data_IF_705259593715
#
_entry.id   IF_705259593715
#
_cell.length_a   1.000
_cell.length_b   1.000
_cell.length_c   1.000
_cell.angle_alpha   90.00
_cell.angle_beta   90.00
_cell.angle_gamma   90.00
#
_symmetry.space_group_name_H-M   'P 1'
#
loop_
_entity.id
_entity.type
_entity.pdbx_description
1 polymer ?
#
# COMPACT_ATOMS: atom_id res chain seq x y z
N UNK A 1 -24.47 -2.78 -20.98
CA UNK A 1 -24.65 -3.95 -19.28
C UNK A 1 -24.41 -3.40 -18.39
N UNK A 2 -25.38 -2.56 -17.22
CA UNK A 2 -25.09 -1.90 -16.59
C UNK A 2 -23.98 -2.49 -15.76
N UNK A 3 -23.31 -1.35 -15.05
CA UNK A 3 -22.20 -1.90 -13.84
C UNK A 3 -22.42 -1.75 -12.74
N UNK A 4 -22.12 -2.57 -11.59
CA UNK A 4 -22.97 -2.29 -10.37
C UNK A 4 -21.29 -2.21 -9.63
N UNK A 5 -20.69 -0.99 -9.46
CA UNK A 5 -19.84 -1.21 -7.69
C UNK A 5 -20.14 -1.20 -7.21
N UNK A 6 -19.78 -1.83 -5.86
CA UNK A 6 -20.05 -2.24 -4.73
C UNK A 6 -18.55 -1.85 -3.77
N UNK A 7 -18.78 -0.76 -3.07
CA UNK A 7 -17.15 -0.22 -2.27
C UNK A 7 -17.94 -0.56 -0.48
N UNK A 8 -16.56 -1.31 -0.88
CA UNK A 8 -16.72 -2.00 0.64
C UNK A 8 -15.42 -0.77 1.58
N UNK A 9 -16.21 -0.26 2.38
CA UNK A 9 -15.20 1.24 2.94
C UNK A 9 -14.43 0.87 3.95
N UNK A 10 -12.85 1.60 4.19
CA UNK A 10 -11.80 1.14 5.11
C UNK A 10 -12.67 1.00 6.74
N UNK A 11 -11.62 1.06 7.40
CA UNK A 11 -12.13 1.13 9.12
C UNK A 11 -12.65 2.41 8.87
N UNK A 12 -13.20 2.77 10.11
CA UNK A 12 -13.34 4.17 10.74
C UNK A 12 -14.13 5.38 10.24
N UNK A 13 -14.03 4.98 8.10
CA UNK A 13 -14.27 6.27 7.08
C UNK A 13 -15.68 5.04 6.74
N UNK A 14 -16.03 6.82 5.78
CA UNK A 14 -17.15 6.36 4.79
C UNK A 14 -16.67 7.16 3.93
N UNK A 15 -16.56 6.59 2.56
CA UNK A 15 -16.03 6.83 1.37
C UNK A 15 -17.45 7.23 1.06
N UNK A 16 -18.49 6.30 0.85
CA UNK A 16 -19.90 7.39 -0.29
C UNK A 16 -20.27 8.36 0.49
N UNK A 17 -20.47 8.33 1.54
CA UNK A 17 -21.25 9.55 2.19
C UNK A 17 -20.54 11.29 2.20
N UNK A 18 -19.00 10.75 1.88
CA UNK A 18 -18.09 12.01 1.97
C UNK A 18 -18.25 12.05 0.22
N UNK A 19 -18.37 10.90 -0.74
CA UNK A 19 -18.31 11.62 -1.99
C UNK A 19 -16.85 11.04 -2.54
N UNK A 20 -16.01 10.79 -1.47
CA UNK A 20 -14.55 9.84 -2.33
C UNK A 20 -14.52 9.48 -2.84
N UNK A 21 -15.28 7.94 -3.17
CA UNK A 21 -15.08 7.11 -4.26
C UNK A 21 -15.25 7.67 -5.45
N UNK A 22 -15.25 8.80 -5.76
CA UNK A 22 -15.10 9.61 -7.17
C UNK A 22 -13.82 10.58 -7.28
N UNK A 23 -12.87 10.28 -6.38
CA UNK A 23 -11.88 11.11 -6.12
C UNK A 23 -10.62 10.05 -6.46
N UNK A 24 -10.96 8.72 -5.20
CA UNK A 24 -9.81 7.70 -5.44
C UNK A 24 -9.56 6.98 -6.12
N UNK A 25 -8.39 7.01 -6.85
CA UNK A 25 -7.72 6.44 -7.96
C UNK A 25 -7.59 7.34 -9.21
N UNK A 26 -7.18 8.85 -8.85
CA UNK A 26 -7.68 9.67 -10.03
C UNK A 26 -8.76 9.90 -10.49
N UNK A 27 -9.79 9.56 -9.54
CA UNK A 27 -11.43 9.44 -10.44
C UNK A 27 -11.87 8.54 -11.08
N UNK A 28 -11.07 7.43 -11.54
CA UNK A 28 -10.93 6.13 -12.37
C UNK A 28 -12.40 5.42 -11.76
N UNK A 29 -12.11 5.26 -10.39
CA UNK A 29 -13.04 4.07 -9.74
C UNK A 29 -14.48 4.17 -10.08
N UNK A 30 -14.87 5.11 -10.19
CA UNK A 30 -16.14 5.12 -10.85
C UNK A 30 -16.46 5.57 -12.26
N UNK A 31 -17.44 5.15 -12.53
CA UNK A 31 -17.49 5.05 -14.91
C UNK A 31 -19.30 5.80 -14.53
N UNK A 32 -19.33 6.32 -15.78
CA UNK A 32 -20.36 7.01 -16.04
C UNK A 32 -21.29 6.14 -15.95
N UNK A 33 -22.58 5.34 -16.02
CA UNK A 33 -23.59 4.75 -15.68
C UNK A 33 -23.62 3.99 -14.51
N UNK A 34 -22.64 3.95 -13.76
CA UNK A 34 -22.70 3.16 -12.93
C UNK A 34 -23.37 2.60 -11.50
N UNK A 35 -23.88 1.76 -11.11
CA UNK A 35 -24.52 1.26 -10.00
C UNK A 35 -23.27 1.64 -8.79
N UNK A 36 -23.68 2.80 -8.32
CA UNK A 36 -22.42 2.42 -6.51
C UNK A 36 -23.65 2.05 -5.57
N UNK A 37 -22.71 1.16 -4.92
CA UNK A 37 -23.71 0.60 -3.89
C UNK A 37 -22.71 0.39 -2.90
N UNK A 38 -22.49 1.27 -1.27
CA UNK A 38 -21.93 0.88 -0.44
C UNK A 38 -22.52 -0.14 0.21
N UNK A 39 -21.69 -1.01 0.59
CA UNK A 39 -21.46 -2.29 1.55
C UNK A 39 -21.65 -2.30 2.94
N UNK A 40 -23.03 -1.95 3.83
CA UNK A 40 -23.25 -1.54 4.82
C UNK A 40 -22.79 -2.17 6.28
N UNK A 41 -21.36 -2.64 6.35
CA UNK A 41 -20.85 -3.58 6.95
C UNK A 41 -20.12 -2.24 8.65
N UNK A 42 -20.36 -3.10 9.79
CA UNK A 42 -19.37 -2.64 10.70
C UNK A 42 -17.72 -2.43 10.41
N UNK A 43 -17.52 -1.16 10.16
CA UNK A 43 -16.26 -1.25 9.64
C UNK A 43 -15.50 -0.48 10.88
N UNK A 44 -15.59 -0.93 12.28
CA UNK A 44 -14.68 -0.79 13.45
C UNK A 44 -13.84 -2.28 13.03
N UNK A 45 -12.42 -2.17 13.73
CA UNK A 45 -11.36 -3.27 13.37
C UNK A 45 -11.81 -4.34 14.24
N UNK A 46 -11.59 -5.42 13.82
CA UNK A 46 -12.10 -6.52 14.29
C UNK A 46 -12.23 -7.99 13.59
N UNK A 47 -11.61 -9.40 13.79
CA UNK A 47 -12.05 -10.36 13.14
C UNK A 47 -13.80 -10.49 12.37
N UNK A 48 -14.62 -10.11 13.65
CA UNK A 48 -15.91 -10.23 13.87
C UNK A 48 -16.68 -9.42 12.80
N UNK A 49 -15.91 -7.92 12.39
CA UNK A 49 -16.53 -7.46 11.94
C UNK A 49 -16.41 -7.36 10.39
N UNK A 50 -15.15 -8.11 9.67
CA UNK A 50 -14.86 -8.88 8.69
C UNK A 50 -15.54 -9.88 8.58
N UNK A 51 -15.86 -10.75 8.97
CA UNK A 51 -17.18 -11.93 9.07
C UNK A 51 -17.89 -11.40 8.86
N UNK A 52 -18.82 -10.44 9.68
CA UNK A 52 -20.18 -9.81 8.99
C UNK A 52 -19.75 -9.46 7.80
N UNK A 53 -18.80 -8.50 7.37
CA UNK A 53 -18.76 -7.82 6.42
C UNK A 53 -18.88 -9.15 4.70
N UNK A 54 -18.43 -9.84 5.14
CA UNK A 54 -18.46 -11.10 4.07
C UNK A 54 -19.88 -11.66 3.95
N UNK A 55 -20.30 -11.90 5.03
CA UNK A 55 -21.77 -12.26 4.68
C UNK A 55 -22.74 -11.41 4.04
N UNK A 56 -22.45 -9.73 4.57
CA UNK A 56 -23.24 -9.00 3.97
C UNK A 56 -23.11 -8.87 2.22
N UNK A 57 -21.39 -9.01 1.88
CA UNK A 57 -21.20 -9.04 0.66
C UNK A 57 -21.87 -10.05 -0.12
N UNK A 58 -21.63 -11.42 0.46
CA UNK A 58 -22.13 -12.60 -0.30
C UNK A 58 -23.97 -12.39 -0.51
N UNK A 59 -24.57 -12.22 0.21
CA UNK A 59 -25.75 -11.44 -0.05
C UNK A 59 -25.86 -9.99 -1.10
N UNK A 60 -25.13 -9.54 -0.89
CA UNK A 60 -25.18 -8.58 -2.02
C UNK A 60 -25.03 -8.95 -3.45
N UNK A 61 -23.98 -9.99 -3.57
CA UNK A 61 -23.19 -10.58 -4.74
C UNK A 61 -24.59 -11.08 -5.80
N UNK A 62 -24.78 -12.23 -4.50
CA UNK A 62 -26.24 -13.25 -5.21
C UNK A 62 -27.22 -12.58 -5.15
N UNK A 63 -27.57 -11.34 -5.03
CA UNK A 63 -28.67 -10.59 -5.49
C UNK A 63 -28.77 -9.28 -6.79
N UNK A 64 -27.12 -9.34 -6.99
CA UNK A 64 -26.90 -8.02 -8.25
C UNK A 64 -27.04 -8.69 -9.34
N UNK A 65 -27.42 -8.25 -10.35
CA UNK A 65 -27.08 -8.93 -11.82
C UNK A 65 -26.38 -7.70 -12.46
N UNK A 66 -25.73 -8.34 -14.18
CA UNK A 66 -25.08 -7.40 -14.81
C UNK A 66 -23.14 -7.56 -14.41
N UNK A 67 -22.61 -6.71 -14.93
CA UNK A 67 -21.49 -6.88 -14.22
C UNK A 67 -21.18 -6.20 -13.21
N UNK A 68 -20.41 -6.65 -11.86
CA UNK A 68 -20.03 -6.52 -10.98
C UNK A 68 -18.42 -5.98 -10.59
N UNK A 69 -18.30 -4.87 -10.00
CA UNK A 69 -16.60 -4.85 -9.52
C UNK A 69 -17.23 -4.73 -8.12
N UNK A 70 -16.56 -5.22 -7.44
CA UNK A 70 -16.01 -5.10 -5.70
C UNK A 70 -14.55 -4.42 -5.58
N UNK A 71 -14.84 -3.42 -4.87
CA UNK A 71 -13.80 -2.34 -4.55
C UNK A 71 -13.97 -2.36 -3.48
N UNK A 72 -12.55 -2.84 -2.82
CA UNK A 72 -12.28 -2.86 -1.08
C UNK A 72 -10.92 -2.13 -1.01
N UNK A 73 -10.95 -1.09 -0.22
CA UNK A 73 -9.94 -0.30 0.57
C UNK A 73 -9.42 -0.84 1.99
N UNK A 74 -8.20 -0.95 2.61
CA UNK A 74 -7.81 -1.57 4.06
C UNK A 74 -8.72 -2.61 4.77
N UNK A 75 -9.42 -2.12 5.48
CA UNK A 75 -10.44 -3.79 6.34
C UNK A 75 -11.46 -4.25 5.43
N UNK A 76 -11.61 -2.91 4.34
CA UNK A 76 -12.97 -3.49 3.15
C UNK A 76 -12.03 -4.37 1.98
N UNK A 77 -10.78 -3.97 1.95
CA UNK A 77 -10.26 -5.43 1.21
C UNK A 77 -9.79 -6.57 2.01
N UNK A 78 -9.78 -6.58 3.15
CA UNK A 78 -9.89 -7.55 4.14
C UNK A 78 -11.10 -8.41 3.91
N UNK A 79 -12.35 -7.84 3.78
CA UNK A 79 -13.64 -8.17 4.10
C UNK A 79 -13.20 -9.14 2.22
N UNK A 80 -13.18 -8.28 1.36
CA UNK A 80 -13.51 -9.05 0.09
C UNK A 80 -12.25 -9.72 -0.20
N UNK A 81 -10.96 -9.99 0.36
CA UNK A 81 -10.54 -11.58 0.13
C UNK A 81 -10.76 -12.62 1.29
N UNK A 82 -11.23 -12.30 2.44
CA UNK A 82 -12.12 -13.19 3.09
C UNK A 82 -13.47 -13.98 2.41
N UNK A 83 -13.95 -13.40 1.95
CA UNK A 83 -14.97 -13.79 1.10
C UNK A 83 -13.94 -14.68 -0.48
N UNK A 84 -13.59 -14.42 -1.18
CA UNK A 84 -12.58 -15.07 -1.85
C UNK A 84 -12.26 -16.14 -1.19
N UNK A 85 -11.69 -16.48 0.34
CA UNK A 85 -11.29 -17.30 1.20
C UNK A 85 -12.40 -18.40 1.05
N UNK A 86 -13.75 -17.78 1.37
CA UNK A 86 -14.94 -18.30 1.99
C UNK A 86 -15.81 -18.94 0.99
N UNK A 87 -16.15 -18.09 -0.13
CA UNK A 87 -17.29 -18.84 -1.35
C UNK A 87 -16.89 -18.22 -2.53
N UNK A 88 -15.46 -18.14 -2.79
CA UNK A 88 -14.41 -18.27 -4.09
C UNK A 88 -13.80 -19.83 -4.57
N UNK A 89 -13.66 -20.23 -3.23
CA UNK A 89 -12.55 -21.54 -3.79
C UNK A 89 -13.64 -23.17 -4.31
N UNK A 90 -14.45 -23.10 -4.27
CA UNK A 90 -15.45 -24.88 -4.53
C UNK A 90 -16.28 -24.77 -5.18
N UNK A 91 -16.51 -23.85 -6.48
CA UNK A 91 -16.92 -23.40 -7.64
C UNK A 91 -17.48 -22.09 -7.52
N UNK A 92 -17.47 -20.97 -8.78
CA UNK A 92 -17.49 -19.58 -8.57
C UNK A 92 -19.38 -19.36 -8.59
N UNK A 93 -19.92 -19.25 -6.84
CA UNK A 93 -21.26 -19.11 -6.89
C UNK A 93 -21.61 -17.79 -8.02
N UNK A 94 -20.91 -17.03 -8.42
CA UNK A 94 -21.42 -16.45 -9.43
C UNK A 94 -20.26 -16.29 -10.48
N UNK A 95 -20.61 -15.80 -11.63
CA UNK A 95 -20.27 -16.42 -13.00
C UNK A 95 -19.16 -15.21 -12.88
N UNK A 96 -17.63 -15.63 -13.25
CA UNK A 96 -16.54 -15.62 -13.53
C UNK A 96 -16.42 -14.07 -13.69
N UNK A 97 -17.24 -14.83 -15.58
CA UNK A 97 -17.37 -13.59 -16.19
C UNK A 97 -17.53 -12.22 -15.89
N UNK A 98 -18.32 -12.20 -14.62
CA UNK A 98 -19.07 -10.31 -14.71
C UNK A 98 -18.80 -10.34 -13.32
N UNK A 99 -17.66 -10.83 -12.51
CA UNK A 99 -17.44 -10.36 -11.26
C UNK A 99 -15.91 -9.67 -10.96
N UNK A 100 -15.32 -8.97 -10.61
CA UNK A 100 -14.14 -8.47 -10.72
C UNK A 100 -13.77 -8.01 -9.10
N UNK A 101 -12.36 -7.83 -8.72
CA UNK A 101 -12.22 -7.36 -7.35
C UNK A 101 -11.30 -6.25 -7.69
N UNK A 102 -11.32 -4.90 -7.00
CA UNK A 102 -10.23 -4.22 -7.26
C UNK A 102 -9.58 -3.78 -5.38
N UNK A 103 -8.41 -4.57 -4.80
CA UNK A 103 -8.43 -4.11 -3.81
C UNK A 103 -7.25 -3.08 -3.66
N UNK A 104 -7.04 -2.24 -2.41
CA UNK A 104 -6.94 -1.30 -1.98
C UNK A 104 -5.63 -1.20 -0.72
N UNK A 105 -4.81 -0.64 -0.17
CA UNK A 105 -3.76 -0.66 0.79
C UNK A 105 -4.30 -1.91 1.61
N UNK A 106 -4.07 -3.19 1.06
CA UNK A 106 -4.62 -4.76 1.56
C UNK A 106 -3.42 -5.10 2.53
N UNK A 107 -4.28 -4.84 3.74
CA UNK A 107 -2.83 -5.35 4.66
C UNK A 107 -2.45 -6.52 4.96
N UNK A 108 -3.32 -7.76 4.44
CA UNK A 108 -2.90 -9.32 4.32
C UNK A 108 -2.47 -9.54 2.83
N UNK A 109 -2.25 -8.73 2.32
CA UNK A 109 -1.38 -9.12 0.84
C UNK A 109 -0.09 -9.70 1.00
N UNK A 110 -0.26 -10.87 0.13
CA UNK A 110 0.74 -11.90 0.38
C UNK A 110 2.30 -11.49 0.48
N UNK A 111 2.57 -10.24 -0.56
CA UNK A 111 3.80 -9.91 -1.08
C UNK A 111 4.32 -8.47 -0.30
N UNK A 112 4.31 -8.32 1.06
CA UNK A 112 4.39 -7.01 1.66
C UNK A 112 3.19 -6.44 2.51
N UNK A 113 1.98 -7.36 2.66
CA UNK A 113 1.03 -7.31 3.66
C UNK A 113 1.48 -6.90 5.29
N UNK A 114 1.29 -6.28 6.14
CA UNK A 114 1.48 -5.85 7.50
C UNK A 114 1.01 -6.89 8.41
N UNK A 115 -0.03 -7.52 8.33
CA UNK A 115 -1.04 -8.79 8.46
C UNK A 115 -0.54 -9.78 8.55
N UNK A 116 0.15 -9.87 6.98
CA UNK A 116 -0.21 -11.50 6.44
C UNK A 116 1.00 -12.64 7.59
N UNK A 117 0.19 -13.67 7.52
CA UNK A 117 0.85 -14.64 8.20
C UNK A 117 1.39 -14.01 9.76
N UNK A 118 0.69 -12.71 10.52
CA UNK A 118 1.22 -12.28 11.56
C UNK A 118 -0.16 -12.78 12.41
N UNK A 119 0.00 -13.96 13.17
CA UNK A 119 -1.44 -14.56 13.55
C UNK A 119 -1.70 -13.79 15.53
N UNK A 120 -0.58 -13.20 15.69
CA UNK A 120 -1.23 -12.43 17.06
C UNK A 120 -1.76 -11.18 16.97
N UNK A 121 -2.27 -10.65 15.33
CA UNK A 121 -3.20 -9.79 14.77
C UNK A 121 -4.61 -10.12 14.90
N UNK A 122 -4.80 -11.41 14.59
CA UNK A 122 -5.93 -12.10 14.28
C UNK A 122 -7.16 -11.68 15.36
N UNK A 123 -6.93 -10.77 16.67
CA UNK A 123 -8.15 -10.21 17.23
C UNK A 123 -8.21 -8.61 16.66
N UNK A 124 -7.80 -8.47 15.62
CA UNK A 124 -7.92 -6.70 15.01
C UNK A 124 -8.25 -6.80 13.20
N UNK A 125 -7.43 -7.74 12.75
CA UNK A 125 -7.65 -7.90 11.51
C UNK A 125 -7.41 -9.32 11.16
N UNK A 126 -7.75 -9.31 9.61
CA UNK A 126 -7.39 -10.52 9.10
C UNK A 126 -5.91 -10.94 9.00
N UNK A 127 -5.39 -12.12 8.87
CA UNK A 127 -3.99 -12.32 8.52
C UNK A 127 -3.75 -13.32 7.07
N UNK A 128 -4.34 -14.09 6.95
CA UNK A 128 -4.23 -15.04 5.78
C UNK A 128 -4.23 -14.72 5.17
N UNK A 129 -4.61 -13.73 4.29
CA UNK A 129 -4.53 -13.56 2.64
C UNK A 129 -5.38 -14.53 1.58
N UNK A 130 -5.26 -14.52 0.66
CA UNK A 130 -5.53 -15.17 -0.27
C UNK A 130 -5.84 -16.25 0.04
N UNK A 131 -6.77 -17.50 -0.12
CA UNK A 131 -6.51 -18.35 -0.24
C UNK A 131 -5.11 -19.38 -0.60
N UNK A 132 -4.81 -19.99 -0.47
CA UNK A 132 -3.73 -21.40 -0.82
C UNK A 132 -4.38 -22.02 -1.95
N UNK A 133 -3.12 -22.03 -3.08
CA UNK A 133 -3.37 -23.08 -4.00
C UNK A 133 -4.38 -24.51 -3.43
N UNK A 134 -4.67 -25.42 -4.01
CA UNK A 134 -4.49 -26.69 -4.17
C UNK A 134 -3.19 -27.61 -3.95
N UNK A 135 -3.22 -28.67 -3.21
CA UNK A 135 -2.06 -29.59 -3.07
C UNK A 135 -1.17 -29.95 -4.47
N UNK A 136 -2.42 -29.91 -5.60
CA UNK A 136 -1.70 -30.28 -7.25
C UNK A 136 -1.28 -28.75 -7.80
N UNK A 137 -1.62 -27.89 -7.02
CA UNK A 137 -0.91 -26.73 -7.62
C UNK A 137 -2.16 -25.62 -8.25
N UNK A 138 -3.22 -26.20 -8.26
CA UNK A 138 -4.12 -25.59 -9.27
C UNK A 138 -4.64 -24.37 -7.92
N UNK A 139 -4.84 -23.26 -9.06
CA UNK A 139 -5.73 -22.40 -8.35
C UNK A 139 -6.77 -22.37 -7.61
N UNK A 140 -7.04 -22.06 -6.64
CA UNK A 140 -8.41 -21.82 -5.64
C UNK A 140 -9.48 -20.46 -5.86
N UNK A 141 -8.47 -19.38 -6.70
CA UNK A 141 -9.08 -17.77 -7.07
C UNK A 141 -9.33 -18.49 -8.14
N UNK A 142 -10.52 -18.15 -8.35
CA UNK A 142 -11.70 -18.29 -9.58
C UNK A 142 -11.88 -16.98 -10.29
N UNK A 143 -11.85 -15.59 -9.89
CA UNK A 143 -11.91 -14.68 -10.04
C UNK A 143 -10.90 -13.36 -10.76
N UNK A 144 -11.04 -12.25 -11.31
CA UNK A 144 -9.87 -11.69 -11.49
C UNK A 144 -10.04 -10.62 -10.27
N UNK A 145 -8.35 -10.25 -9.89
CA UNK A 145 -8.50 -9.88 -8.67
C UNK A 145 -7.15 -8.71 -8.39
N UNK A 146 -7.17 -7.59 -8.90
CA UNK A 146 -6.08 -6.77 -9.07
C UNK A 146 -5.87 -6.36 -7.38
N UNK A 147 -4.71 -6.61 -6.93
CA UNK A 147 -4.35 -6.21 -5.35
C UNK A 147 -3.39 -4.87 -5.74
N UNK A 148 -3.47 -3.76 -5.64
CA UNK A 148 -3.23 -2.22 -5.89
C UNK A 148 -2.47 -1.77 -5.08
N UNK A 149 -1.34 -1.75 -4.52
CA UNK A 149 -0.19 -1.00 -3.21
C UNK A 149 0.15 0.37 -3.74
N UNK A 150 0.48 1.13 -3.31
CA UNK A 150 1.38 2.17 -3.23
C UNK A 150 2.66 1.71 -2.56
N UNK A 151 4.35 1.79 -2.98
CA UNK A 151 5.54 1.35 -2.51
C UNK A 151 5.41 2.47 -0.90
N UNK A 152 6.24 1.28 -0.31
CA UNK A 152 5.33 1.46 1.25
C UNK A 152 4.59 2.39 1.64
N UNK A 153 3.17 2.12 1.10
CA UNK A 153 2.32 2.03 1.69
C UNK A 153 2.41 0.74 3.30
N UNK A 154 2.21 1.28 4.41
CA UNK A 154 2.90 0.50 5.12
C UNK A 154 2.10 -0.54 5.94
N UNK A 155 0.71 -0.54 5.59
CA UNK A 155 0.08 -1.80 5.51
C UNK A 155 0.05 -2.45 4.59
N UNK A 156 0.36 -2.22 3.24
CA UNK A 156 -0.09 -2.71 2.18
C UNK A 156 1.27 -3.21 1.58
N UNK A 157 2.48 -3.16 2.22
CA UNK A 157 3.59 -2.84 1.45
C UNK A 157 4.86 -2.81 2.62
N UNK A 158 5.19 -3.51 3.28
CA UNK A 158 5.56 -3.57 4.68
C UNK A 158 6.85 -4.64 4.22
N UNK A 159 8.17 -3.42 5.21
CA UNK A 159 9.35 -4.48 5.19
C UNK A 159 9.20 -5.73 5.70
N UNK A 160 10.12 -7.04 4.85
CA UNK A 160 9.94 -8.00 5.32
C UNK A 160 11.45 -8.70 6.08
N UNK A 161 12.38 -7.91 6.38
CA UNK A 161 13.32 -8.52 7.09
C UNK A 161 13.12 -8.95 8.56
N UNK A 162 13.73 -9.86 8.59
CA UNK A 162 13.65 -10.84 9.96
C UNK A 162 13.44 -10.10 11.10
N UNK A 163 14.42 -9.48 11.51
CA UNK A 163 14.39 -8.64 12.26
C UNK A 163 13.22 -7.60 12.86
N UNK A 164 12.42 -6.95 11.90
CA UNK A 164 11.84 -5.99 11.65
C UNK A 164 10.33 -6.91 11.83
N UNK A 165 10.25 -8.26 11.57
CA UNK A 165 8.90 -9.44 11.26
C UNK A 165 9.05 -9.49 12.83
N UNK A 166 10.37 -10.06 13.41
CA UNK A 166 10.44 -10.57 15.02
C UNK A 166 9.61 -10.11 15.81
N UNK A 167 10.06 -8.39 15.28
CA UNK A 167 9.45 -7.50 16.55
C UNK A 167 7.62 -7.40 16.37
N UNK A 168 7.28 -7.36 15.15
CA UNK A 168 5.87 -7.48 14.80
C UNK A 168 5.23 -8.76 15.09
N UNK A 169 5.89 -9.50 15.31
CA UNK A 169 5.70 -11.23 15.90
C UNK A 169 5.54 -11.18 17.99
N UNK A 170 6.81 -9.78 18.15
CA UNK A 170 6.31 -10.16 19.45
C UNK A 170 5.70 -8.78 20.29
N UNK A 171 4.93 -7.72 19.23
CA UNK A 171 3.83 -6.88 19.97
C UNK A 171 2.68 -7.71 20.02
N UNK A 172 1.89 -8.21 21.56
CA UNK A 172 1.19 -8.39 21.53
C UNK A 172 -0.37 -7.28 20.93
N UNK A 173 -1.21 -8.26 21.15
CA UNK A 173 -2.93 -7.23 20.74
C UNK A 173 -3.23 -6.94 22.16
N UNK A 174 -2.55 -6.24 22.83
CA UNK A 174 -2.86 -5.65 24.05
C UNK A 174 -3.31 -4.01 24.18
N UNK A 175 -4.38 -3.97 23.59
CA UNK A 175 -5.49 -2.72 23.82
C UNK A 175 -6.63 -2.40 23.42
N UNK A 176 -7.48 -1.87 24.33
CA UNK A 176 -8.92 -2.09 23.84
C UNK A 176 -8.90 -1.25 22.63
N UNK A 177 -8.31 -0.61 21.81
CA UNK A 177 -8.56 0.34 21.07
C UNK A 177 -7.36 -0.16 19.70
N UNK A 178 -8.20 -0.69 18.65
CA UNK A 178 -7.81 -1.21 17.94
C UNK A 178 -6.77 0.21 16.55
N UNK A 179 -7.33 0.90 16.63
CA UNK A 179 -6.99 1.94 15.70
C UNK A 179 -5.51 2.61 16.36
N UNK A 180 -5.60 2.73 17.78
CA UNK A 180 -4.08 3.11 18.32
C UNK A 180 -3.43 2.39 18.29
N UNK A 181 -3.81 0.79 18.89
CA UNK A 181 -3.35 -0.25 19.12
C UNK A 181 -1.90 -0.50 17.43
N UNK A 182 -2.14 -0.30 16.82
CA UNK A 182 -1.39 -0.36 15.27
C UNK A 182 -0.26 0.34 15.54
N UNK A 183 -0.28 1.77 15.39
CA UNK A 183 0.52 2.82 15.74
C UNK A 183 1.33 2.74 16.68
N UNK A 184 0.76 2.00 18.23
CA UNK A 184 1.51 1.93 19.25
C UNK A 184 2.61 0.78 18.94
N UNK A 185 2.03 -0.74 18.09
CA UNK A 185 2.99 -1.66 18.28
C UNK A 185 3.94 -1.26 16.80
N UNK A 186 3.71 -0.36 16.20
CA UNK A 186 4.53 0.08 15.32
C UNK A 186 5.71 1.02 16.02
N UNK A 187 5.25 1.72 16.85
CA UNK A 187 6.34 2.40 17.22
C UNK A 187 7.26 1.75 18.41
N UNK A 188 6.65 0.56 18.80
CA UNK A 188 7.04 -0.59 19.86
C UNK A 188 8.21 -1.15 18.43
N UNK A 189 8.33 -0.87 17.31
CA UNK A 189 8.65 -2.21 16.35
C UNK A 189 9.76 -0.85 16.02
N UNK A 190 9.42 0.53 15.89
CA UNK A 190 10.81 1.38 15.41
C UNK A 190 11.42 1.58 16.84
N UNK A 191 11.04 1.18 18.32
CA UNK A 191 11.90 1.53 19.47
C UNK A 191 13.06 0.19 19.30
N UNK A 192 12.29 -0.77 18.91
CA UNK A 192 13.02 -2.00 18.98
C UNK A 192 13.79 -2.30 18.30
N UNK A 193 13.21 -1.99 16.49
CA UNK A 193 14.71 -1.78 15.72
C UNK A 193 15.95 -1.22 15.70
N UNK A 194 16.98 -1.84 16.09
CA UNK A 194 18.34 -0.70 16.02
C UNK A 194 19.19 -1.57 15.34
N UNK A 195 19.67 -0.49 14.59
CA UNK A 195 20.55 -0.86 13.09
C UNK A 195 20.22 -0.68 11.84
N UNK A 196 20.71 -1.73 11.33
CA UNK A 196 20.40 -1.58 9.79
C UNK A 196 19.20 -1.47 8.95
N UNK A 197 18.17 -1.71 9.51
CA UNK A 197 16.83 -1.55 9.18
C UNK A 197 16.02 -0.38 9.51
N UNK A 198 16.51 -0.18 10.50
CA UNK A 198 15.82 1.45 11.18
C UNK A 198 15.19 2.44 10.78
N UNK A 199 15.60 2.63 9.31
CA UNK A 199 15.02 3.58 8.29
C UNK A 199 13.64 3.01 7.78
N UNK A 200 14.02 1.67 7.49
CA UNK A 200 12.95 1.40 6.99
C UNK A 200 11.74 0.72 7.64
N UNK A 201 11.43 0.65 8.92
CA UNK A 201 10.68 0.30 9.87
C UNK A 201 9.78 1.75 9.71
N UNK A 202 10.80 2.91 10.48
CA UNK A 202 10.68 4.01 10.19
C UNK A 202 9.81 4.94 9.39
N UNK A 203 9.91 4.28 8.14
CA UNK A 203 9.67 4.73 6.74
C UNK A 203 7.82 4.21 6.36
N UNK A 204 7.93 2.41 6.97
CA UNK A 204 6.70 2.11 7.13
C UNK A 204 5.48 2.50 8.16
N UNK A 205 6.41 2.59 9.25
CA UNK A 205 5.24 3.63 9.75
C UNK A 205 4.59 5.03 9.35
N UNK A 206 5.62 6.17 8.80
CA UNK A 206 5.05 7.10 8.02
C UNK A 206 4.61 6.90 6.80
N UNK A 207 4.87 5.52 6.25
CA UNK A 207 3.99 5.15 5.08
C UNK A 207 2.26 4.60 5.25
N UNK A 208 1.98 4.43 6.94
CA UNK A 208 0.70 4.35 7.09
C UNK A 208 -0.46 5.04 7.32
N UNK A 209 0.58 6.31 7.50
CA UNK A 209 -0.10 7.65 7.73
C UNK A 209 -0.40 8.60 6.48
N UNK A 210 0.79 8.80 5.68
CA UNK A 210 0.77 9.27 4.29
C UNK A 210 0.44 8.85 3.22
N UNK A 211 1.10 7.43 3.09
CA UNK A 211 1.09 6.73 1.87
C UNK A 211 -0.40 6.09 1.83
N UNK A 212 -0.59 5.13 2.93
CA UNK A 212 -2.12 4.65 2.87
C UNK A 212 -3.18 5.57 2.83
N UNK A 213 -3.42 6.51 3.44
CA UNK A 213 -4.60 7.76 3.15
C UNK A 213 -4.50 7.91 1.94
N UNK A 214 -3.56 7.74 1.44
CA UNK A 214 -3.46 8.76 -0.16
C UNK A 214 -3.48 7.88 -1.62
N UNK A 215 -4.55 7.28 -1.58
CA UNK A 215 -4.82 6.75 -2.92
C UNK A 215 -5.34 7.65 -4.26
N UNK A 216 -5.56 9.07 -4.01
CA UNK A 216 -5.50 9.80 -4.67
C UNK A 216 -5.27 10.47 -5.70
N UNK A 217 -4.33 10.19 -6.11
CA UNK A 217 -3.15 10.51 -6.55
C UNK A 217 -2.47 9.46 -7.91
N UNK A 218 -2.87 8.30 -7.82
CA UNK A 218 -2.53 7.24 -8.50
C UNK A 218 -3.84 6.51 -8.97
N UNK A 219 -3.48 5.41 -9.84
CA UNK A 219 -4.35 4.73 -10.70
C UNK A 219 -4.09 3.28 -10.99
N UNK A 220 -4.82 2.57 -10.85
CA UNK A 220 -4.13 0.96 -11.38
C UNK A 220 -3.57 0.56 -12.70
N UNK A 221 -4.50 1.40 -13.62
CA UNK A 221 -4.75 1.50 -14.86
C UNK A 221 -2.97 2.56 -15.62
N UNK A 222 -2.19 2.55 -14.61
CA UNK A 222 -1.10 3.67 -14.58
C UNK A 222 0.20 2.68 -15.21
N UNK A 223 0.95 3.19 -16.70
CA UNK A 223 1.81 2.24 -17.39
C UNK A 223 3.09 2.02 -16.36
N UNK A 224 3.57 2.74 -15.71
CA UNK A 224 4.34 2.77 -14.61
C UNK A 224 4.58 2.53 -13.49
N UNK A 225 3.38 1.77 -13.00
CA UNK A 225 2.70 0.64 -12.49
C UNK A 225 3.54 -0.72 -12.75
N UNK A 226 4.25 -1.51 -11.69
CA UNK A 226 4.94 -2.39 -11.63
C UNK A 226 4.11 -3.41 -11.40
N UNK A 227 3.76 -5.04 -11.86
CA UNK A 227 2.75 -5.64 -12.25
C UNK A 227 3.22 -7.34 -11.79
N UNK A 228 2.78 -7.63 -11.12
CA UNK A 228 3.43 -9.20 -10.49
C UNK A 228 2.06 -10.06 -10.93
N UNK A 229 1.90 -11.44 -12.05
CA UNK A 229 0.59 -12.04 -11.87
C UNK A 229 1.35 -13.06 -11.43
N UNK A 230 0.15 -13.61 -10.43
CA UNK A 230 0.86 -15.08 -9.05
C UNK A 230 0.57 -15.97 -9.78
N UNK A 231 1.72 -16.95 -9.95
CA UNK A 231 2.05 -17.62 -10.57
C UNK A 231 1.02 -19.03 -9.82
N UNK A 232 0.87 -18.76 -8.76
CA UNK A 232 -0.09 -19.79 -7.59
C UNK A 232 -1.77 -19.63 -8.20
N UNK A 233 -2.19 -18.02 -8.55
CA UNK A 233 -3.30 -17.66 -8.55
C UNK A 233 -3.30 -16.54 -10.45
N UNK A 234 -3.37 -17.30 -11.29
CA UNK A 234 -3.03 -16.58 -12.91
C UNK A 234 -4.39 -15.33 -13.16
N UNK A 235 -5.38 -15.41 -11.93
CA UNK A 235 -5.82 -14.65 -12.24
C UNK A 235 -6.25 -13.19 -11.32
N UNK A 236 -4.64 -13.45 -10.65
CA UNK A 236 -4.94 -12.32 -9.50
C UNK A 236 -3.29 -11.67 -9.97
N UNK A 237 -3.44 -10.46 -9.67
CA UNK A 237 -2.30 -9.67 -9.98
C UNK A 237 -2.00 -8.53 -9.25
N UNK A 238 -1.10 -8.45 -8.37
CA UNK A 238 -0.25 -7.68 -7.62
C UNK A 238 0.64 -6.41 -8.24
N UNK A 239 -0.39 -5.50 -7.76
CA UNK A 239 0.25 -4.41 -8.53
C UNK A 239 0.82 -3.37 -7.55
N UNK A 240 1.86 -2.38 -7.70
CA UNK A 240 2.69 -1.15 -6.83
C UNK A 240 2.64 -0.08 -7.83
N UNK A 241 2.37 0.70 -6.99
CA UNK A 241 2.52 2.31 -7.81
C UNK A 241 4.06 2.97 -7.10
N UNK A 242 4.73 3.03 -7.45
CA UNK A 242 5.94 3.50 -6.47
C UNK A 242 5.99 4.93 -6.67
N UNK A 243 6.58 5.03 -5.34
CA UNK A 243 6.35 6.44 -4.65
C UNK A 243 7.74 7.59 -4.37
N UNK A 244 7.26 8.60 -4.66
CA UNK A 244 8.49 9.74 -4.01
C UNK A 244 7.89 10.74 -3.71
N UNK A 245 8.81 11.34 -2.75
CA UNK A 245 9.88 10.40 -2.03
C UNK A 245 9.20 9.69 -1.40
N UNK A 246 10.39 8.63 -0.47
CA UNK A 246 10.55 7.76 0.68
C UNK A 246 9.38 8.62 1.77
N UNK A 247 8.29 7.80 2.35
CA UNK A 247 7.77 8.54 3.49
C UNK A 247 8.67 9.14 4.54
N UNK A 248 10.08 8.37 4.76
CA UNK A 248 10.83 9.34 6.02
C UNK A 248 11.09 10.66 5.43
N UNK A 249 11.00 10.85 4.41
CA UNK A 249 11.31 12.54 4.32
C UNK A 249 10.16 13.69 4.13
N UNK A 250 9.19 13.05 4.31
CA UNK A 250 8.03 13.85 4.59
C UNK A 250 7.42 14.58 3.31
N UNK A 251 6.97 15.38 3.22
CA UNK A 251 5.81 16.30 2.40
C UNK A 251 6.82 17.72 2.28
N UNK A 252 8.25 18.00 2.63
CA UNK A 252 8.65 18.84 2.04
C UNK A 252 9.42 18.89 1.01
N UNK A 253 10.04 19.96 1.32
CA UNK A 253 11.71 20.31 -0.26
C UNK A 253 12.26 18.72 0.53
N UNK A 254 12.69 18.01 -1.24
CA UNK A 254 13.02 17.06 -1.02
C UNK A 254 14.16 16.90 -2.12
N UNK A 255 15.48 16.94 -1.51
CA UNK A 255 16.97 16.27 -1.96
C UNK A 255 17.03 15.08 -2.34
N UNK A 256 16.72 14.95 -3.81
CA UNK A 256 16.86 13.62 -4.77
C UNK A 256 18.03 12.83 -3.96
N UNK A 257 19.13 13.09 -4.04
CA UNK A 257 20.12 12.76 -3.19
C UNK A 257 20.00 11.94 -2.11
N UNK A 258 19.46 12.74 -1.30
CA UNK A 258 18.97 12.00 0.00
C UNK A 258 17.85 11.15 -0.17
N UNK A 259 16.96 11.30 -0.66
CA UNK A 259 15.58 10.45 -1.16
C UNK A 259 16.54 8.80 -1.70
N UNK A 260 17.31 9.26 -2.77
CA UNK A 260 18.00 8.57 -3.80
C UNK A 260 19.03 7.48 -2.13
N UNK A 261 20.00 7.94 -1.28
CA UNK A 261 20.38 7.13 -0.17
C UNK A 261 19.52 6.73 0.82
N UNK A 262 18.76 7.38 1.22
CA UNK A 262 17.34 6.42 2.39
C UNK A 262 16.45 5.53 1.44
N UNK A 263 16.32 5.62 -0.08
CA UNK A 263 15.73 4.17 -0.49
C UNK A 263 16.60 3.15 -1.37
N UNK A 264 17.67 3.33 -1.21
CA UNK A 264 18.89 2.51 -1.01
C UNK A 264 19.05 1.83 0.51
N UNK A 265 19.12 2.66 1.66
CA UNK A 265 19.24 1.87 2.52
C UNK A 265 17.84 1.01 3.00
N UNK A 266 16.59 1.29 2.76
CA UNK A 266 14.94 1.04 2.70
C UNK A 266 14.84 -0.12 2.40
N UNK A 267 15.34 0.09 0.75
CA UNK A 267 14.97 -1.28 -0.50
C UNK A 267 15.52 -2.59 0.22
N UNK A 268 16.43 -2.82 1.33
CA UNK A 268 17.46 -3.69 1.39
C UNK A 268 16.37 -4.84 2.45
N UNK A 269 15.26 -3.62 3.12
CA UNK A 269 14.38 -4.55 4.51
C UNK A 269 13.25 -5.11 3.42
N UNK A 270 12.92 -5.02 2.13
CA UNK A 270 11.74 -5.28 1.22
C UNK A 270 12.30 -6.35 0.23
N UNK A 271 11.31 -7.75 0.57
CA UNK A 271 11.35 -8.77 -0.40
C UNK A 271 9.89 -8.57 -1.29
N UNK A 272 10.07 -8.32 -2.54
CA UNK A 272 8.76 -8.24 -3.41
C UNK A 272 9.40 -9.22 -4.30
N UNK A 273 8.33 -10.05 -5.35
CA UNK A 273 8.56 -10.81 -6.25
C UNK A 273 8.91 -10.09 -7.65
N UNK A 274 8.86 -8.52 -8.04
CA UNK A 274 9.64 -7.74 -8.24
C UNK A 274 10.61 -6.74 -8.16
N UNK A 275 11.21 -6.30 -9.05
CA UNK A 275 12.15 -5.19 -8.23
C UNK A 275 11.30 -3.34 -8.81
N UNK A 276 10.95 -2.86 -8.15
CA UNK A 276 9.98 -1.33 -7.80
C UNK A 276 11.20 -0.41 -8.84
N UNK A 277 10.93 0.04 -9.57
CA UNK A 277 12.23 1.29 -10.48
C UNK A 277 11.79 2.52 -9.60
N UNK A 278 13.91 2.79 -9.20
CA UNK A 278 14.10 3.95 -8.56
C UNK A 278 13.62 5.28 -9.99
N UNK A 279 13.18 6.18 -8.62
CA UNK A 279 12.65 7.84 -9.51
C UNK A 279 13.61 8.03 -10.13
N UNK A 280 13.14 8.71 -11.42
CA UNK A 280 14.29 9.57 -12.44
C UNK A 280 14.84 10.71 -11.49
N UNK A 281 16.13 10.77 -10.29
CA UNK A 281 16.42 11.58 -10.07
C UNK A 281 16.82 12.99 -10.76
N UNK A 282 18.09 12.91 -11.99
CA UNK A 282 17.71 13.66 -12.39
C UNK A 282 17.16 15.00 -13.20
N UNK A 283 15.54 14.68 -13.18
CA UNK A 283 14.21 15.17 -13.81
C UNK A 283 14.20 15.65 -12.53
N UNK A 284 14.26 15.29 -11.61
CA UNK A 284 13.38 15.76 -10.07
C UNK A 284 13.67 16.84 -9.97
N UNK A 285 12.42 17.79 -9.30
CA UNK A 285 13.05 19.27 -9.01
C UNK A 285 12.68 19.42 -7.36
N UNK A 286 13.46 19.95 -6.37
CA UNK A 286 13.25 20.01 -5.20
C UNK A 286 11.89 19.93 -4.42
N UNK A 287 11.14 20.29 -5.49
CA UNK A 287 9.67 20.63 -4.69
C UNK A 287 8.86 19.36 -5.47
N UNK A 288 9.39 18.31 -5.84
CA UNK A 288 8.61 17.56 -6.54
C UNK A 288 8.32 16.29 -5.56
N UNK A 289 6.85 15.91 -5.55
CA UNK A 289 6.00 15.50 -4.49
C UNK A 289 5.42 14.34 -5.24
N UNK A 290 4.82 12.83 -4.77
CA UNK A 290 3.57 12.46 -5.68
C UNK A 290 2.53 12.36 -4.12
N UNK A 291 2.73 13.03 -3.38
CA UNK A 291 1.82 13.19 -1.77
C UNK A 291 0.64 14.19 -2.52
N UNK A 292 1.01 15.20 -3.44
CA UNK A 292 0.27 16.21 -4.00
C UNK A 292 -0.60 16.25 -5.25
N UNK A 293 -0.20 15.00 -5.99
CA UNK A 293 -0.46 14.72 -7.06
C UNK A 293 -0.33 16.13 -8.38
N UNK A 294 0.91 16.24 -7.93
CA UNK A 294 1.32 17.36 -8.78
C UNK A 294 1.87 17.63 -10.13
N UNK A 295 2.66 16.11 -10.42
CA UNK A 295 3.37 16.01 -11.75
C UNK A 295 2.99 14.46 -12.06
N UNK A 296 3.32 13.71 -13.18
CA UNK A 296 3.16 12.72 -14.06
C UNK A 296 4.30 12.07 -14.45
N UNK A 297 4.81 13.24 -14.58
CA UNK A 297 6.41 13.35 -15.23
C UNK A 297 7.40 12.64 -14.91
N UNK A 298 7.70 12.43 -13.75
CA UNK A 298 9.02 12.30 -12.95
C UNK A 298 8.95 10.50 -12.72
N UNK A 299 8.14 9.55 -13.29
CA UNK A 299 8.02 7.88 -13.20
C UNK A 299 8.20 7.70 -14.99
N UNK A 300 8.82 8.45 -15.34
CA UNK A 300 9.33 8.40 -16.77
C UNK A 300 10.51 7.30 -16.71
N UNK A 301 10.40 6.48 -17.04
CA UNK A 301 10.97 5.49 -18.21
C UNK A 301 12.05 4.64 -17.53
N UNK A 302 11.95 3.07 -17.61
CA UNK A 302 12.47 1.84 -18.62
C UNK A 302 13.89 2.00 -18.06
N UNK A 303 14.72 2.33 -16.92
CA UNK A 303 15.87 1.64 -16.58
C UNK A 303 15.75 0.83 -15.85
N UNK A 304 15.71 -0.68 -16.37
CA UNK A 304 16.22 -1.85 -15.85
C UNK A 304 17.85 -2.24 -16.10
N UNK A 305 18.25 -0.88 -15.33
CA UNK A 305 19.74 -1.06 -14.60
C UNK A 305 19.74 -0.75 -13.71
N UNK A 306 20.60 -1.91 -12.93
CA UNK A 306 21.32 -1.30 -11.63
C UNK A 306 22.34 -0.60 -12.66
N UNK A 307 22.79 1.04 -12.77
CA UNK A 307 23.77 1.64 -12.90
C UNK A 307 25.02 0.87 -12.33
N UNK A 308 26.29 0.64 -13.19
CA UNK A 308 27.00 0.38 -12.13
C UNK A 308 27.68 1.90 -11.75
N UNK A 309 28.07 2.08 -10.52
CA UNK A 309 28.08 3.01 -9.69
C UNK A 309 28.96 4.34 -11.26
N UNK A 310 28.47 5.57 -11.34
CA UNK A 310 29.61 6.71 -12.04
C UNK A 310 30.98 6.71 -10.94
N UNK A 311 31.96 6.11 -11.68
CA UNK A 311 33.26 6.85 -10.77
C UNK A 311 33.28 8.29 -10.14
N UNK A 312 32.76 8.23 -9.40
CA UNK A 312 33.01 9.47 -8.43
C UNK A 312 33.90 10.83 -9.34
N UNK A 313 32.60 12.12 -9.80
CA UNK A 313 33.72 12.81 -10.63
C UNK A 313 34.53 13.63 -9.66
N UNK A 314 35.69 12.97 -10.05
CA UNK A 314 37.00 13.84 -9.26
C UNK A 314 36.63 15.22 -9.45
N UNK A 315 36.28 15.91 -8.50
CA UNK A 315 36.23 17.47 -8.86
C UNK A 315 38.00 18.16 -8.57
N UNK A 316 38.38 18.78 -9.09
CA UNK A 316 39.69 18.99 -8.99
C UNK A 316 39.66 20.31 -7.76
N UNK A 317 40.51 19.68 -6.93
CA UNK A 317 40.39 20.85 -5.39
C UNK A 317 40.52 21.94 -5.88
N UNK A 318 39.83 22.41 -6.06
CA UNK A 318 40.27 24.34 -5.70
C UNK A 318 39.99 24.75 -4.33
N UNK A 319 41.10 25.21 -3.55
CA UNK A 319 41.41 26.23 -2.87
C UNK A 319 39.95 26.90 -1.92
N UNK A 320 40.19 27.06 -0.77
CA UNK A 320 40.04 28.05 0.33
C UNK A 320 38.61 29.05 -0.40
N UNK A 321 37.83 29.48 0.63
CA UNK A 321 37.44 30.24 0.67
C UNK A 321 36.62 30.75 2.09
N UNK A 322 36.50 31.30 3.14
CA UNK A 322 37.11 32.13 4.62
C UNK A 322 35.84 31.73 5.03
N UNK A 323 35.65 30.85 6.47
CA UNK A 323 34.68 31.26 7.13
C UNK A 323 33.93 32.54 7.75
N UNK A 324 32.45 32.14 7.46
CA UNK A 324 31.41 33.24 7.90
C UNK A 324 31.74 33.93 9.54
N UNK A 325 32.21 35.11 8.99
CA UNK A 325 32.15 35.91 10.42
C UNK A 325 30.90 36.27 11.32
N UNK A 326 30.78 36.03 11.85
CA UNK A 326 29.54 36.56 13.26
C UNK A 326 29.77 38.25 13.33
N UNK A 327 28.16 38.75 12.98
CA UNK A 327 28.74 39.98 13.71
C UNK A 327 27.42 39.74 14.76
N UNK A 328 28.37 40.81 15.77
CA UNK A 328 27.72 41.17 16.79
C UNK A 328 25.91 42.30 17.20
N UNK A 329 25.49 41.99 18.52
CA UNK A 329 23.97 41.87 18.39
C UNK A 329 24.37 43.55 19.56
N UNK A 330 24.60 44.50 19.04
CA UNK A 330 24.07 45.56 19.85
C UNK A 330 22.74 45.63 20.47
N UNK A 331 22.74 46.52 21.99
CA UNK A 331 21.64 46.56 22.67
C UNK A 331 21.52 47.93 22.74
N UNK A 332 20.25 48.65 22.14
CA UNK A 332 19.67 49.87 22.67
C UNK A 332 19.77 51.10 23.94
N UNK A 333 20.34 52.07 24.05
CA UNK A 333 19.99 52.95 24.98
C UNK A 333 18.83 53.30 25.77
#
# INVERSE_FOLDING_TARGET
MTRTLIVIDPMGFNLVSLGMQYLLLKGTLVQPGDTVYRLPYNNTAGIANIDAGVELLNTKLGNTTGEILVFGYSEGAQVATAWLRKYGIDSPVIPTSRLTFLLIGNAERRYGGFAYKHNNLNQICDVDGLPDPLSDGTSTVHYAVTDFARQYDGFADFPSASDIQQVVDSVGAATSDPFNWALKALQDVVNAVIGAHADAALNAVLGMQMVHTNYFTVTPDDQHNVRYTDPDHPLVEYVWSPTYPVPLLGIGQTFPSLDREKRKSIETAFSRPVVLPSPNYAQISLFTTDFFGTDDDYRRVDETGWWPQPQDPVYPSTTLYPSPKLWPMGVPA
#
